data_IF_585177229834
#
_entry.id   IF_585177229834
#
_cell.length_a   1.000
_cell.length_b   1.000
_cell.length_c   1.000
_cell.angle_alpha   90.00
_cell.angle_beta   90.00
_cell.angle_gamma   90.00
#
_symmetry.space_group_name_H-M   'P 1'
#
loop_
_entity.id
_entity.type
_entity.pdbx_description
1 polymer ?
#
# COMPACT_ATOMS: atom_id res chain seq x y z
N UNK A 1 17.98 8.15 -3.24
CA UNK A 1 19.25 7.49 -2.99
C UNK A 1 18.40 6.43 -2.12
N UNK A 2 18.64 5.72 -3.26
CA UNK A 2 17.97 3.78 -3.23
C UNK A 2 19.21 3.17 -1.94
N UNK A 3 18.50 2.42 -1.02
CA UNK A 3 18.93 1.55 -0.32
C UNK A 3 18.88 0.11 -0.48
N UNK A 4 20.18 -0.57 -1.24
CA UNK A 4 19.77 -2.35 -1.04
C UNK A 4 18.79 -2.46 -0.08
N UNK A 5 17.70 -3.34 -0.38
CA UNK A 5 17.42 -4.77 0.72
C UNK A 5 18.28 -5.31 2.07
N UNK A 6 19.10 -4.97 1.99
CA UNK A 6 20.09 -5.04 2.45
C UNK A 6 20.21 -4.00 3.90
N UNK A 7 20.42 -3.07 3.37
CA UNK A 7 20.13 -1.87 3.97
C UNK A 7 19.37 -0.96 4.87
N UNK A 8 18.30 -1.58 4.68
CA UNK A 8 16.94 -1.55 5.19
C UNK A 8 16.59 -1.71 6.57
N UNK A 9 16.18 -0.74 7.19
CA UNK A 9 16.09 -0.58 8.95
C UNK A 9 15.08 -1.16 8.62
N UNK A 10 14.73 -2.04 9.89
CA UNK A 10 13.05 -2.67 10.20
C UNK A 10 11.79 -1.32 10.36
N UNK A 11 12.28 -0.70 11.09
CA UNK A 11 11.87 0.83 10.94
C UNK A 11 11.46 1.63 9.67
N UNK A 12 12.46 1.64 8.60
CA UNK A 12 12.44 2.65 7.61
C UNK A 12 10.96 1.39 7.08
N UNK A 13 11.41 0.12 7.01
CA UNK A 13 10.31 -0.76 6.82
C UNK A 13 8.74 -0.51 6.61
N UNK A 14 9.13 -0.90 8.22
CA UNK A 14 7.85 -0.40 9.01
C UNK A 14 7.01 0.80 8.54
N UNK A 15 7.86 1.86 8.08
CA UNK A 15 7.44 3.48 7.85
C UNK A 15 6.30 2.82 6.97
N UNK A 16 7.24 2.64 5.49
CA UNK A 16 6.92 2.23 4.10
C UNK A 16 5.44 1.39 4.36
N UNK A 17 4.95 0.53 5.20
CA UNK A 17 4.12 -0.35 5.28
C UNK A 17 2.82 0.02 5.72
N UNK A 18 3.23 1.08 7.12
CA UNK A 18 2.35 1.54 7.61
C UNK A 18 1.66 2.56 6.51
N UNK A 19 2.49 3.69 5.86
CA UNK A 19 2.32 4.39 4.49
C UNK A 19 1.64 3.81 3.40
N UNK A 20 1.92 2.71 2.98
CA UNK A 20 1.31 1.86 1.40
C UNK A 20 0.12 1.16 1.80
N UNK A 21 -0.16 0.21 2.80
CA UNK A 21 -0.61 -0.66 3.26
C UNK A 21 -1.66 -0.46 4.27
N UNK A 22 -1.27 -0.16 5.30
CA UNK A 22 -1.95 0.27 6.68
C UNK A 22 -3.09 1.41 6.39
N UNK A 23 -2.14 2.38 5.87
CA UNK A 23 -2.72 4.23 5.83
C UNK A 23 -4.24 4.34 4.70
N UNK A 24 -3.88 3.60 4.15
CA UNK A 24 -5.47 3.61 3.28
C UNK A 24 -6.99 2.68 3.97
N UNK A 25 -6.39 1.96 5.04
CA UNK A 25 -7.62 1.19 5.78
C UNK A 25 -8.76 1.93 6.17
N UNK A 26 -8.23 3.32 6.95
CA UNK A 26 -9.16 3.90 7.93
C UNK A 26 -10.02 4.39 7.07
N UNK A 27 -9.67 5.05 5.88
CA UNK A 27 -10.30 6.07 5.24
C UNK A 27 -11.55 5.21 4.05
N UNK A 28 -11.18 3.70 4.00
CA UNK A 28 -11.91 2.89 3.50
C UNK A 28 -12.84 2.47 4.05
N UNK A 29 -12.68 2.40 5.39
CA UNK A 29 -13.30 1.56 6.47
C UNK A 29 -14.89 2.78 6.38
N UNK A 30 -14.04 4.00 6.42
CA UNK A 30 -15.36 4.89 7.02
C UNK A 30 -16.11 5.07 5.63
N UNK A 31 -15.35 5.48 4.41
CA UNK A 31 -16.33 5.28 3.15
C UNK A 31 -17.11 4.30 3.33
N UNK A 32 -16.69 3.26 3.23
CA UNK A 32 -17.92 2.21 3.04
C UNK A 32 -19.12 2.11 4.38
N UNK A 33 -19.30 2.49 5.71
CA UNK A 33 -20.40 2.46 6.09
C UNK A 33 -20.89 3.55 5.47
N UNK A 34 -20.62 4.82 4.62
CA UNK A 34 -21.28 5.54 4.14
C UNK A 34 -22.28 4.65 2.51
N UNK A 35 -21.29 4.05 2.06
CA UNK A 35 -21.42 3.18 0.72
C UNK A 35 -22.42 2.32 1.11
N UNK A 36 -22.37 1.60 2.07
CA UNK A 36 -23.40 0.49 2.70
C UNK A 36 -25.09 1.41 2.53
N UNK A 37 -25.31 2.41 3.16
CA UNK A 37 -26.28 3.80 3.63
C UNK A 37 -26.79 3.78 2.07
N UNK A 38 -26.05 4.08 1.33
CA UNK A 38 -26.41 4.28 -0.15
C UNK A 38 -26.73 3.32 -1.26
N UNK A 39 -26.52 2.18 -0.89
CA UNK A 39 -26.47 0.71 -1.18
C UNK A 39 -25.43 0.42 -2.92
N UNK A 40 -23.86 1.23 -2.61
CA UNK A 40 -23.26 0.66 -3.38
C UNK A 40 -22.05 1.89 -3.78
N UNK A 41 -21.15 1.54 -4.07
CA UNK A 41 -20.24 2.86 -4.48
C UNK A 41 -18.78 2.21 -4.95
N UNK A 42 -18.00 2.85 -5.29
CA UNK A 42 -16.32 2.34 -5.56
C UNK A 42 -14.95 3.06 -5.09
N UNK A 43 -14.75 2.52 -4.32
CA UNK A 43 -13.11 2.54 -3.61
C UNK A 43 -11.98 2.40 -4.91
N UNK A 44 -11.03 3.37 -5.22
CA UNK A 44 -10.01 3.05 -5.92
C UNK A 44 -8.89 3.48 -5.00
N UNK A 45 -7.94 2.32 -5.21
CA UNK A 45 -6.62 2.83 -4.55
C UNK A 45 -5.44 2.73 -5.22
N UNK A 46 -4.67 4.11 -5.20
CA UNK A 46 -3.81 3.79 -6.56
C UNK A 46 -2.19 2.74 -6.13
N UNK A 47 -2.44 1.92 -7.11
CA UNK A 47 -1.07 0.66 -7.32
C UNK A 47 0.06 1.18 -7.80
N UNK A 48 1.47 0.53 -7.93
CA UNK A 48 2.11 1.07 -8.47
C UNK A 48 2.74 -0.21 -9.36
N UNK A 49 3.14 0.08 -10.30
CA UNK A 49 3.96 -1.25 -11.68
C UNK A 49 4.79 -1.78 -10.77
N UNK A 50 5.84 -1.24 -9.79
CA UNK A 50 6.50 -1.43 -8.94
C UNK A 50 6.28 -2.85 -8.36
N UNK A 51 4.89 -2.90 -8.04
CA UNK A 51 4.54 -3.92 -7.18
C UNK A 51 4.44 -5.22 -7.72
N UNK A 52 4.38 -5.09 -9.36
CA UNK A 52 4.00 -6.44 -10.76
C UNK A 52 5.39 -6.68 -10.88
N UNK A 53 6.18 -5.93 -10.99
CA UNK A 53 7.95 -6.41 -11.38
C UNK A 53 8.49 -5.81 -10.78
N UNK A 54 9.17 -7.31 -9.32
CA UNK A 54 10.33 -6.78 -8.26
C UNK A 54 11.39 -5.97 -9.38
N UNK A 55 11.87 -4.55 -9.88
CA UNK A 55 12.78 -3.92 -10.15
C UNK A 55 14.00 -4.49 -9.31
N UNK A 56 15.13 -4.96 -10.00
CA UNK A 56 16.34 -5.45 -9.26
C UNK A 56 17.28 -4.36 -8.68
N UNK A 57 16.65 -3.17 -8.57
CA UNK A 57 16.83 -1.96 -8.10
C UNK A 57 15.95 -1.06 -7.21
N UNK A 58 15.50 -1.56 -6.28
CA UNK A 58 14.03 -0.81 -5.72
C UNK A 58 13.77 -1.79 -4.19
N UNK A 59 14.26 -1.58 -3.11
CA UNK A 59 13.94 -2.43 -1.88
C UNK A 59 12.64 -1.91 -1.09
N UNK A 60 12.25 -0.58 -1.61
CA UNK A 60 11.35 0.03 -0.58
C UNK A 60 9.66 0.27 -1.88
N UNK A 61 9.66 0.49 -3.18
CA UNK A 61 8.27 0.63 -3.89
C UNK A 61 7.55 -0.35 -3.91
N UNK A 62 7.91 -1.35 -3.25
CA UNK A 62 7.11 -2.96 -3.68
C UNK A 62 6.11 -3.34 -3.02
N UNK A 63 5.88 -2.30 -1.72
CA UNK A 63 5.02 -2.40 -0.62
C UNK A 63 3.83 -2.06 -0.89
N UNK A 64 3.09 -1.98 -2.31
CA UNK A 64 1.50 -1.78 -2.42
C UNK A 64 1.05 -3.19 -2.69
N UNK A 65 1.47 -4.48 -2.37
CA UNK A 65 0.56 -5.55 -2.03
C UNK A 65 -0.46 -6.13 -0.85
N UNK A 66 -1.43 -5.36 -0.89
CA UNK A 66 -2.14 -6.10 0.33
C UNK A 66 -3.75 -5.27 -0.01
N UNK A 67 -4.15 -6.01 -1.46
CA UNK A 67 -5.72 -5.54 -2.17
C UNK A 67 -5.85 -6.42 -2.82
N UNK A 68 -6.39 -8.10 -2.84
CA UNK A 68 -6.61 -8.96 -3.45
C UNK A 68 -6.45 -10.22 -2.94
N UNK A 69 -7.12 -11.11 -2.24
CA UNK A 69 -8.18 -11.62 -2.51
C UNK A 69 -9.45 -11.15 -1.83
#
# INVERSE_FOLDING_TARGET
MEAPGEDLTMEQWQRVMQVNVTGPFPGAREAFKIMKKQGGGRIINIGSIAAQKPRHSLSLHDSKHASGD
#
